data_IF_353928543523
#
_entry.id   IF_353928543523
#
_cell.length_a   1.000
_cell.length_b   1.000
_cell.length_c   1.000
_cell.angle_alpha   90.00
_cell.angle_beta   90.00
_cell.angle_gamma   90.00
#
_symmetry.space_group_name_H-M   'P 1'
#
loop_
_entity.id
_entity.type
_entity.pdbx_description
1 polymer ?
#
# COMPACT_ATOMS: atom_id res chain seq x y z
N UNK A 1 -27.12 -37.58 -43.19
CA UNK A 1 -26.07 -37.90 -43.84
C UNK A 1 -24.64 -37.12 -43.38
N UNK A 2 -24.34 -37.87 -42.92
CA UNK A 2 -22.92 -38.24 -42.81
C UNK A 2 -21.65 -37.44 -42.91
N UNK A 3 -20.74 -36.98 -42.37
CA UNK A 3 -19.91 -37.49 -41.47
C UNK A 3 -18.58 -37.62 -42.98
N UNK A 4 -17.52 -37.35 -42.71
CA UNK A 4 -16.36 -37.74 -42.61
C UNK A 4 -15.31 -36.75 -42.36
N UNK A 5 -14.09 -37.74 -41.56
CA UNK A 5 -12.85 -37.27 -40.95
C UNK A 5 -12.08 -37.29 -42.44
N UNK A 6 -10.86 -36.66 -42.45
CA UNK A 6 -9.58 -36.95 -42.50
C UNK A 6 -8.30 -35.96 -42.55
N UNK A 7 -7.75 -35.95 -41.53
CA UNK A 7 -5.92 -36.19 -41.33
C UNK A 7 -4.95 -35.43 -42.64
N UNK A 8 -4.52 -34.68 -41.84
CA UNK A 8 -2.77 -34.68 -41.83
C UNK A 8 -2.20 -33.10 -42.75
N UNK A 9 -1.59 -32.55 -42.13
CA UNK A 9 0.00 -31.86 -42.02
C UNK A 9 0.33 -31.18 -43.39
N UNK A 10 0.93 -29.98 -42.96
CA UNK A 10 1.93 -29.35 -43.17
C UNK A 10 2.45 -27.82 -42.32
N UNK A 11 3.37 -28.41 -41.40
CA UNK A 11 4.74 -26.76 -41.15
C UNK A 11 4.58 -25.73 -41.03
N UNK A 12 4.79 -24.56 -40.43
CA UNK A 12 4.92 -23.36 -40.02
C UNK A 12 5.87 -23.26 -38.91
N UNK A 13 7.12 -23.60 -38.51
CA UNK A 13 8.15 -22.74 -37.83
C UNK A 13 8.20 -21.60 -38.17
N UNK A 14 8.06 -20.06 -36.94
CA UNK A 14 9.10 -19.33 -37.24
C UNK A 14 9.33 -19.19 -35.90
N UNK A 15 10.42 -19.65 -35.55
CA UNK A 15 11.12 -18.58 -33.61
C UNK A 15 11.55 -17.44 -34.19
N UNK A 16 11.55 -16.27 -33.39
CA UNK A 16 12.65 -14.75 -34.02
C UNK A 16 12.71 -14.35 -32.10
N UNK A 17 14.05 -14.70 -31.99
CA UNK A 17 15.12 -14.42 -31.25
C UNK A 17 15.67 -13.20 -31.28
N UNK A 18 15.88 -12.40 -30.93
CA UNK A 18 17.08 -10.82 -31.21
C UNK A 18 17.67 -10.91 -29.81
N UNK A 19 18.77 -11.18 -29.91
CA UNK A 19 20.06 -10.87 -28.81
C UNK A 19 20.90 -9.81 -29.16
N UNK A 20 20.54 -8.87 -28.61
CA UNK A 20 21.92 -7.72 -28.47
C UNK A 20 23.30 -7.90 -27.48
N UNK A 21 23.91 -8.46 -28.43
CA UNK A 21 25.66 -8.40 -28.23
C UNK A 21 26.19 -7.04 -28.57
N UNK A 22 26.90 -6.81 -27.26
CA UNK A 22 28.10 -5.93 -27.73
C UNK A 22 29.34 -6.73 -26.76
N UNK A 23 29.95 -7.32 -27.58
CA UNK A 23 31.23 -7.83 -27.70
C UNK A 23 32.47 -7.02 -27.69
N UNK A 24 33.67 -6.81 -26.37
CA UNK A 24 34.60 -6.62 -26.74
C UNK A 24 35.68 -7.10 -25.53
N UNK A 25 36.00 -8.15 -25.15
CA UNK A 25 37.11 -8.68 -25.81
C UNK A 25 38.53 -8.78 -25.38
N UNK A 26 38.58 -9.97 -24.51
CA UNK A 26 40.07 -10.83 -24.37
C UNK A 26 40.13 -11.65 -23.41
N UNK A 27 40.00 -12.98 -24.31
CA UNK A 27 40.59 -14.09 -23.45
C UNK A 27 41.98 -14.27 -23.36
N UNK A 28 42.61 -14.15 -22.18
CA UNK A 28 44.18 -14.87 -22.18
C UNK A 28 44.23 -15.97 -21.27
N UNK A 29 44.06 -17.59 -22.00
CA UNK A 29 45.01 -18.45 -21.65
C UNK A 29 44.86 -18.51 -20.02
N UNK A 30 44.67 -20.10 -19.63
CA UNK A 30 45.17 -20.74 -18.49
C UNK A 30 46.53 -20.39 -18.28
N UNK A 31 46.67 -20.85 -16.81
CA UNK A 31 47.73 -21.06 -16.18
C UNK A 31 49.47 -20.85 -16.82
N UNK A 32 49.96 -20.27 -16.22
CA UNK A 32 51.08 -19.94 -15.33
C UNK A 32 51.72 -18.70 -14.01
N UNK A 33 52.07 -19.43 -13.43
CA UNK A 33 52.75 -18.64 -12.31
C UNK A 33 51.92 -17.18 -11.05
N UNK A 34 51.84 -17.67 -9.87
CA UNK A 34 51.84 -17.28 -9.17
C UNK A 34 51.99 -15.67 -9.05
N UNK A 35 51.65 -15.06 -8.03
CA UNK A 35 51.40 -13.01 -7.81
C UNK A 35 50.56 -12.80 -8.30
N UNK A 36 49.14 -12.42 -8.08
CA UNK A 36 48.25 -11.34 -8.32
C UNK A 36 47.02 -11.17 -6.67
N UNK A 37 47.52 -10.22 -6.16
CA UNK A 37 47.00 -10.33 -4.39
C UNK A 37 45.16 -9.89 -4.84
N UNK A 38 44.40 -11.14 -4.30
CA UNK A 38 42.99 -10.87 -4.38
C UNK A 38 42.43 -9.31 -3.58
N UNK A 39 41.65 -8.96 -5.02
CA UNK A 39 40.76 -7.80 -4.21
C UNK A 39 39.98 -8.28 -3.02
N UNK A 40 39.88 -7.67 -2.06
CA UNK A 40 39.07 -7.97 -1.26
C UNK A 40 37.25 -8.05 -1.19
N UNK A 41 36.90 -8.80 -0.87
CA UNK A 41 35.34 -8.63 -1.26
C UNK A 41 35.02 -7.09 -0.71
N UNK A 42 34.47 -6.23 -1.47
CA UNK A 42 34.34 -4.73 -0.81
C UNK A 42 32.63 -5.00 -0.26
N UNK A 43 32.92 -4.96 1.23
CA UNK A 43 31.61 -4.90 2.21
C UNK A 43 30.61 -3.90 2.39
N UNK A 44 29.46 -4.40 1.92
CA UNK A 44 28.55 -2.74 1.85
C UNK A 44 28.25 -2.65 3.37
N UNK A 45 28.86 -1.99 4.29
CA UNK A 45 28.23 -2.11 5.29
C UNK A 45 27.09 -0.74 5.17
N UNK A 46 25.69 -1.53 6.09
CA UNK A 46 25.00 -0.65 5.80
C UNK A 46 24.99 -0.26 7.78
N UNK A 47 25.06 1.05 7.31
CA UNK A 47 25.05 2.21 8.48
C UNK A 47 24.04 2.78 8.79
N UNK A 48 23.32 2.12 10.05
CA UNK A 48 21.82 2.26 10.64
C UNK A 48 22.41 3.73 10.71
N UNK A 49 20.70 4.44 10.39
CA UNK A 49 20.66 5.72 10.29
C UNK A 49 20.67 6.36 12.29
N UNK A 50 21.21 7.17 12.55
CA UNK A 50 20.96 7.33 14.13
C UNK A 50 19.80 7.51 14.36
N UNK A 51 19.19 7.29 15.45
CA UNK A 51 17.80 7.66 15.67
C UNK A 51 18.06 8.79 16.15
N UNK A 52 16.90 9.48 15.65
CA UNK A 52 16.41 10.87 16.03
C UNK A 52 15.85 10.81 17.07
N UNK A 53 16.80 11.11 18.25
CA UNK A 53 15.98 11.74 19.84
C UNK A 53 15.17 12.86 19.83
N UNK A 54 14.03 12.43 19.98
CA UNK A 54 12.80 13.81 19.98
C UNK A 54 13.06 14.33 21.65
N UNK A 55 13.00 16.18 21.41
CA UNK A 55 12.62 16.17 23.22
C UNK A 55 11.16 16.04 23.38
N UNK A 56 11.15 16.42 24.71
CA UNK A 56 9.86 16.26 25.00
C UNK A 56 8.57 17.12 24.29
N UNK A 57 9.23 18.55 24.62
CA UNK A 57 8.32 19.72 23.46
C UNK A 57 7.80 18.76 21.93
N UNK A 58 8.90 18.46 21.38
CA UNK A 58 8.62 18.29 19.87
C UNK A 58 7.45 16.76 19.91
N UNK A 59 7.76 15.70 20.93
CA UNK A 59 6.53 15.21 21.49
C UNK A 59 4.91 15.32 21.34
N UNK A 60 5.14 16.25 22.35
CA UNK A 60 4.18 17.17 22.70
C UNK A 60 3.32 17.80 21.32
N UNK A 61 4.25 18.45 20.31
CA UNK A 61 3.79 19.15 19.38
C UNK A 61 3.31 17.81 18.22
N UNK A 62 4.33 16.97 17.98
CA UNK A 62 3.65 15.93 17.19
C UNK A 62 2.91 15.03 17.51
N UNK A 63 2.35 14.64 18.90
CA UNK A 63 1.43 13.91 19.11
C UNK A 63 0.38 14.83 18.83
N UNK A 64 -0.28 16.29 19.66
CA UNK A 64 -0.75 17.42 18.89
C UNK A 64 -1.46 17.33 17.38
N UNK A 65 -0.27 17.60 16.54
CA UNK A 65 -0.27 17.79 15.14
C UNK A 65 -0.88 16.55 14.48
N UNK A 66 -0.41 15.29 14.83
CA UNK A 66 -0.92 13.93 14.56
C UNK A 66 -2.46 13.52 14.69
N UNK A 67 -2.47 14.39 16.00
CA UNK A 67 -4.01 13.71 16.40
C UNK A 67 -5.07 15.17 16.09
N UNK A 68 -4.93 15.82 15.65
CA UNK A 68 -5.39 16.13 14.73
C UNK A 68 -5.67 16.47 13.34
N UNK A 69 -4.51 15.79 12.49
CA UNK A 69 -4.34 15.50 11.40
C UNK A 69 -5.53 14.26 11.33
N UNK A 70 -5.50 13.28 12.29
CA UNK A 70 -6.76 12.11 12.24
C UNK A 70 -7.85 12.42 12.56
N UNK A 71 -8.09 13.42 13.47
CA UNK A 71 -9.36 13.77 13.83
C UNK A 71 -9.86 14.19 12.47
N UNK A 72 -9.52 15.37 12.08
CA UNK A 72 -9.89 16.16 10.80
C UNK A 72 -10.42 14.78 9.30
N UNK A 73 -9.13 13.81 9.33
CA UNK A 73 -9.43 12.66 8.48
C UNK A 73 -10.43 11.36 8.82
N UNK A 74 -10.55 11.68 9.55
CA UNK A 74 -11.73 10.70 10.59
C UNK A 74 -13.26 11.49 10.42
N UNK A 75 -12.99 12.26 10.52
CA UNK A 75 -14.59 13.39 10.75
C UNK A 75 -14.55 13.28 8.96
N UNK A 76 -14.07 13.97 8.49
CA UNK A 76 -13.94 13.79 6.69
C UNK A 76 -14.47 12.32 5.81
N UNK A 77 -13.83 11.35 6.43
CA UNK A 77 -14.55 10.37 5.98
C UNK A 77 -15.76 9.67 6.28
N UNK A 78 -16.15 9.52 7.79
CA UNK A 78 -17.39 10.20 8.77
C UNK A 78 -18.11 10.67 7.87
N UNK A 79 -18.01 11.94 7.65
CA UNK A 79 -19.02 12.71 7.06
C UNK A 79 -19.63 11.57 6.00
N UNK A 80 -18.96 11.51 4.74
CA UNK A 80 -19.03 11.05 3.31
C UNK A 80 -19.88 10.04 3.17
N UNK A 81 -19.00 9.00 4.12
CA UNK A 81 -19.92 7.72 4.89
C UNK A 81 -21.11 7.91 5.18
N UNK A 82 -21.91 8.93 6.15
CA UNK A 82 -23.00 9.09 6.72
C UNK A 82 -23.92 9.39 5.02
N UNK A 83 -23.44 10.64 4.59
CA UNK A 83 -24.11 10.82 3.24
C UNK A 83 -24.33 9.85 2.25
N UNK A 84 -23.21 8.99 2.02
CA UNK A 84 -23.45 7.65 1.40
C UNK A 84 -24.46 6.87 1.82
N UNK A 85 -24.81 6.71 3.03
CA UNK A 85 -25.57 5.69 3.61
C UNK A 85 -27.06 6.18 3.61
N UNK A 86 -27.20 7.60 3.82
CA UNK A 86 -28.24 8.07 3.68
C UNK A 86 -29.01 8.28 2.17
N UNK A 87 -27.76 8.43 1.00
CA UNK A 87 -28.36 8.65 -0.03
C UNK A 87 -28.84 6.54 -0.66
N UNK A 88 -28.15 6.13 -0.01
CA UNK A 88 -28.61 4.45 -0.28
C UNK A 88 -29.56 3.96 0.40
N UNK A 89 -30.12 4.62 1.38
CA UNK A 89 -31.51 4.03 2.38
C UNK A 89 -32.86 4.16 1.62
N UNK A 90 -33.07 5.13 0.54
CA UNK A 90 -33.81 5.43 -0.51
C UNK A 90 -34.47 4.09 -1.72
N UNK A 91 -32.71 3.83 -2.32
CA UNK A 91 -32.74 2.81 -3.62
C UNK A 91 -30.61 3.22 -3.64
N UNK A 92 -30.16 1.25 -2.98
CA UNK A 92 -28.80 1.20 -2.96
C UNK A 92 -28.78 0.90 -4.34
N UNK A 93 -29.24 0.93 -5.13
CA UNK A 93 -28.97 0.32 -6.39
C UNK A 93 -29.34 1.69 -7.59
N UNK A 94 -29.41 2.98 -7.18
CA UNK A 94 -29.82 3.91 -7.83
C UNK A 94 -28.31 4.10 -8.23
N UNK A 95 -28.46 5.32 -9.49
CA UNK A 95 -26.83 5.85 -9.82
C UNK A 95 -26.57 6.94 -9.12
N UNK A 96 -27.50 7.17 -7.73
CA UNK A 96 -26.95 8.83 -7.03
C UNK A 96 -26.22 7.45 -6.02
N UNK A 97 -27.06 6.41 -5.61
CA UNK A 97 -26.23 5.66 -4.83
C UNK A 97 -24.64 5.02 -5.35
N UNK A 98 -25.02 4.95 -6.48
CA UNK A 98 -23.36 4.18 -6.72
C UNK A 98 -22.28 5.57 -7.15
N UNK A 99 -22.61 6.93 -7.86
CA UNK A 99 -21.88 8.06 -7.71
C UNK A 99 -21.30 8.23 -5.77
N UNK A 100 -22.55 7.99 -4.87
CA UNK A 100 -22.39 8.76 -3.50
C UNK A 100 -20.54 7.51 -3.35
N UNK A 101 -20.86 5.87 -3.89
CA UNK A 101 -20.17 4.95 -3.36
C UNK A 101 -18.96 5.09 -4.17
N UNK A 102 -18.64 5.72 -5.08
CA UNK A 102 -17.45 6.33 -5.58
C UNK A 102 -16.55 7.61 -4.96
N UNK A 103 -17.67 8.56 -4.96
CA UNK A 103 -16.91 9.72 -4.25
C UNK A 103 -16.70 9.32 -2.62
N UNK A 104 -17.28 8.31 -1.83
CA UNK A 104 -16.84 7.89 -0.32
C UNK A 104 -15.42 7.24 -0.84
N UNK A 105 -14.97 6.34 -1.52
CA UNK A 105 -13.80 5.88 -1.89
C UNK A 105 -12.81 6.75 -2.77
N UNK A 106 -13.16 7.71 -3.25
CA UNK A 106 -12.15 8.90 -3.38
C UNK A 106 -11.86 9.73 -2.03
N UNK A 107 -12.69 9.97 -1.38
CA UNK A 107 -12.76 10.41 0.02
C UNK A 107 -11.18 9.46 0.90
N UNK A 108 -12.17 7.93 0.90
CA UNK A 108 -11.21 7.56 1.94
C UNK A 108 -9.97 7.26 1.08
N UNK A 109 -9.17 7.64 -0.76
CA UNK A 109 -7.81 7.48 -0.75
C UNK A 109 -7.38 8.88 -0.17
N UNK A 110 -8.06 9.74 -1.01
CA UNK A 110 -7.75 11.10 0.01
C UNK A 110 -6.97 11.12 1.00
N UNK A 111 -8.04 10.29 2.08
CA UNK A 111 -7.51 10.41 3.72
C UNK A 111 -6.33 9.76 4.10
N UNK A 112 -6.11 8.97 3.15
CA UNK A 112 -5.04 7.81 3.48
C UNK A 112 -4.22 8.21 2.98
N UNK A 113 -3.84 9.08 1.75
CA UNK A 113 -2.56 9.87 1.56
C UNK A 113 -2.31 10.82 2.53
N UNK A 114 -3.33 12.20 2.67
CA UNK A 114 -3.69 13.06 4.18
C UNK A 114 -3.03 12.65 4.88
N UNK A 115 -2.83 11.35 5.93
CA UNK A 115 -2.63 10.76 6.93
C UNK A 115 -0.83 10.66 6.49
N UNK A 116 -0.77 9.90 5.90
CA UNK A 116 0.50 9.29 5.42
C UNK A 116 1.46 10.48 5.62
N UNK A 117 1.19 11.84 4.49
CA UNK A 117 1.87 13.01 4.28
C UNK A 117 1.61 13.72 5.50
N UNK A 118 0.90 13.80 6.34
CA UNK A 118 0.90 15.40 7.80
C UNK A 118 0.57 14.37 8.94
N UNK A 119 1.07 12.93 9.15
CA UNK A 119 1.64 12.43 10.40
C UNK A 119 2.87 13.12 10.84
N UNK A 120 3.21 13.40 12.07
CA UNK A 120 4.18 14.11 12.58
C UNK A 120 5.29 12.74 12.83
N UNK A 121 6.38 12.41 12.51
CA UNK A 121 7.22 11.31 12.92
C UNK A 121 8.03 11.53 14.02
N UNK A 122 7.93 12.71 14.59
CA UNK A 122 7.86 12.89 16.04
C UNK A 122 6.69 12.35 17.10
N UNK A 123 5.78 12.20 16.70
CA UNK A 123 4.70 11.77 17.47
C UNK A 123 4.94 10.43 18.72
N UNK A 124 4.46 10.56 19.41
CA UNK A 124 4.88 8.69 20.06
C UNK A 124 4.49 7.62 19.21
N UNK A 125 4.72 6.72 19.56
CA UNK A 125 4.48 5.03 18.71
C UNK A 125 3.48 4.80 19.17
N UNK A 126 2.06 4.97 20.50
CA UNK A 126 1.14 4.65 20.48
C UNK A 126 0.16 5.40 19.66
N UNK A 127 0.32 6.56 19.38
CA UNK A 127 -0.42 7.27 18.60
C UNK A 127 -0.12 7.00 16.69
N UNK A 128 0.97 6.72 16.34
CA UNK A 128 1.85 6.36 15.13
C UNK A 128 0.91 5.11 14.38
N UNK A 129 1.47 4.04 15.40
CA UNK A 129 0.86 2.30 15.71
C UNK A 129 -0.20 2.29 14.99
N UNK A 130 -1.10 2.46 16.03
CA UNK A 130 -2.49 2.40 15.77
C UNK A 130 -3.12 3.24 14.24
N UNK A 131 -2.68 4.67 14.14
CA UNK A 131 -2.99 5.08 13.01
C UNK A 131 -2.50 4.58 11.42
N UNK A 132 -1.04 3.77 11.40
CA UNK A 132 -0.63 3.78 10.75
C UNK A 132 -1.27 1.85 10.07
N UNK A 133 -1.60 1.34 11.31
CA UNK A 133 -2.42 -0.14 11.61
C UNK A 133 -3.76 -0.15 10.74
N UNK A 134 -4.34 1.53 11.29
CA UNK A 134 -5.86 1.53 10.79
C UNK A 134 -5.32 2.08 8.92
N UNK A 135 -4.63 3.05 8.58
CA UNK A 135 -4.26 2.55 7.12
C UNK A 135 -4.05 1.82 6.74
N UNK A 136 -3.36 0.59 7.07
CA UNK A 136 -3.30 -0.95 6.01
C UNK A 136 -4.56 -1.41 6.34
N UNK A 137 -5.20 -1.30 7.41
CA UNK A 137 -6.93 -1.89 7.66
C UNK A 137 -7.95 -1.49 6.60
N UNK A 138 -7.71 -0.30 5.97
CA UNK A 138 -8.77 0.50 5.14
C UNK A 138 -8.19 -0.04 3.78
N UNK A 139 -6.50 -0.09 3.64
CA UNK A 139 -5.95 -0.82 2.13
C UNK A 139 -6.58 -1.86 1.89
N UNK A 140 -6.14 -2.89 2.99
CA UNK A 140 -7.05 -4.49 3.04
C UNK A 140 -8.88 -3.92 2.56
N UNK A 141 -9.51 -3.75 3.33
CA UNK A 141 -10.77 -3.27 2.65
C UNK A 141 -11.03 -3.00 1.56
N UNK A 142 -10.27 -1.95 0.78
CA UNK A 142 -10.35 -1.33 -0.68
C UNK A 142 -10.10 -2.50 -1.34
N UNK A 143 -8.82 -3.46 -0.98
CA UNK A 143 -8.67 -4.64 -2.11
C UNK A 143 -9.59 -5.63 -1.68
N UNK A 144 -10.25 -6.00 -0.81
CA UNK A 144 -11.08 -6.67 -0.89
C UNK A 144 -12.69 -6.71 -1.39
N UNK A 145 -12.91 -4.99 -1.48
CA UNK A 145 -14.11 -5.23 -2.20
C UNK A 145 -13.17 -5.09 -3.65
N UNK A 146 -12.61 -5.02 -4.13
CA UNK A 146 -11.92 -5.03 -5.33
C UNK A 146 -11.97 -6.13 -5.82
N UNK A 147 -11.77 -6.77 -4.84
CA UNK A 147 -11.81 -8.94 -5.38
C UNK A 147 -13.27 -9.14 -4.99
N UNK A 148 -13.88 -8.36 -4.26
CA UNK A 148 -15.44 -8.72 -4.43
C UNK A 148 -15.67 -9.60 -3.03
N UNK A 149 -14.36 -9.89 -2.24
CA UNK A 149 -14.51 -10.48 -1.13
C UNK A 149 -15.59 -9.87 0.35
N UNK A 150 -16.55 -10.13 -0.02
CA UNK A 150 -17.08 -9.34 1.31
C UNK A 150 -16.72 -9.48 2.95
N UNK A 151 -16.89 -10.98 2.40
CA UNK A 151 -16.51 -11.43 4.36
C UNK A 151 -14.48 -10.65 4.93
N UNK A 152 -13.59 -10.22 4.04
CA UNK A 152 -12.29 -9.79 4.22
C UNK A 152 -12.75 -8.37 4.49
N UNK A 153 -13.58 -7.69 3.59
CA UNK A 153 -13.87 -6.27 3.78
C UNK A 153 -14.08 -6.06 4.84
N UNK A 154 -15.49 -6.83 5.32
CA UNK A 154 -16.20 -6.56 6.88
C UNK A 154 -15.03 -6.14 7.81
N UNK A 155 -14.12 -7.64 7.90
CA UNK A 155 -13.27 -8.17 9.16
C UNK A 155 -12.56 -6.83 8.99
N UNK A 156 -11.77 -6.47 7.87
CA UNK A 156 -10.65 -5.31 7.79
C UNK A 156 -11.49 -4.01 8.54
N UNK A 157 -12.68 -3.80 7.79
CA UNK A 157 -13.44 -3.13 8.60
C UNK A 157 -14.03 -3.13 9.66
N UNK A 158 -13.61 -3.88 10.77
CA UNK A 158 -14.19 -4.14 11.88
C UNK A 158 -12.65 -3.82 12.60
N UNK A 159 -11.87 -4.07 12.57
CA UNK A 159 -10.57 -3.84 12.58
C UNK A 159 -9.98 -2.84 12.52
N UNK A 160 -10.52 -2.13 11.34
CA UNK A 160 -10.22 -0.85 11.10
C UNK A 160 -11.43 0.09 12.32
N UNK A 161 -12.10 0.26 12.66
CA UNK A 161 -13.12 0.49 13.98
C UNK A 161 -12.37 0.32 15.37
N UNK A 162 -12.27 -0.86 15.26
CA UNK A 162 -11.50 -0.84 16.86
C UNK A 162 -10.25 -0.21 16.85
N UNK A 163 -8.93 -0.30 16.00
CA UNK A 163 -8.07 1.22 15.62
C UNK A 163 -8.66 2.57 15.99
N UNK A 164 -9.74 2.59 15.22
CA UNK A 164 -9.82 4.29 15.60
C UNK A 164 -10.85 4.70 17.01
N UNK A 165 -11.00 3.66 17.44
CA UNK A 165 -11.52 3.59 18.88
C UNK A 165 -10.26 4.18 19.64
N UNK A 166 -8.86 3.12 19.97
CA UNK A 166 -7.92 3.24 20.25
C UNK A 166 -7.20 4.39 19.91
N UNK A 167 -7.00 5.36 18.73
CA UNK A 167 -6.70 6.26 18.14
C UNK A 167 -7.36 7.49 19.44
N UNK A 168 -8.47 7.39 18.70
CA UNK A 168 -9.66 8.49 20.00
C UNK A 168 -8.76 8.40 21.14
N UNK A 169 -8.59 7.27 22.20
CA UNK A 169 -8.57 7.04 23.63
C UNK A 169 -7.18 7.75 23.40
N UNK A 170 -6.17 7.58 22.92
CA UNK A 170 -4.93 7.94 22.88
C UNK A 170 -4.84 9.43 22.22
N UNK A 171 -5.16 9.98 21.42
CA UNK A 171 -5.15 11.26 21.68
C UNK A 171 -6.10 11.70 21.90
N UNK A 172 -7.32 11.21 23.31
CA UNK A 172 -7.81 12.38 24.16
C UNK A 172 -9.17 12.83 23.13
N UNK A 173 -9.45 12.67 22.12
CA UNK A 173 -10.83 12.95 21.38
C UNK A 173 -12.08 12.71 22.21
N UNK A 174 -13.14 13.41 21.87
CA UNK A 174 -14.49 13.04 21.95
C UNK A 174 -15.71 13.22 21.14
#
# INVERSE_FOLDING_TARGET
MTAEYWSRHRTGLIAAAVAFVLTTGAVLTTGSALTRPIEPARQTIIVARASVTHGRSEFEAGRSTTCATWNQAARTLASTSKLRAAIAEADGSSREARNARTDEKRVGVSVLVYLRTKMEPSAPAAILTPIKNWIAAQIDRLHAVNMRDWNASNVANDRANELASKIVIECGLR
#
